data_IF_650237998258
#
_entry.id   IF_650237998258
#
_cell.length_a   1.000
_cell.length_b   1.000
_cell.length_c   1.000
_cell.angle_alpha   90.00
_cell.angle_beta   90.00
_cell.angle_gamma   90.00
#
_symmetry.space_group_name_H-M   'P 1'
#
loop_
_entity.id
_entity.type
_entity.pdbx_description
1 polymer ?
#
# COMPACT_ATOMS: atom_id res chain seq x y z
N UNK A 1 -13.12 -28.66 -15.37
CA UNK A 1 -13.85 -27.93 -14.24
C UNK A 1 -13.11 -27.32 -13.57
N UNK A 2 -13.68 -25.75 -14.07
CA UNK A 2 -12.65 -24.82 -13.18
C UNK A 2 -13.32 -24.07 -11.93
N UNK A 3 -12.68 -24.42 -10.92
CA UNK A 3 -13.25 -24.03 -9.63
C UNK A 3 -13.04 -22.61 -9.50
N UNK A 4 -14.02 -21.99 -9.44
CA UNK A 4 -13.76 -20.35 -9.26
C UNK A 4 -13.89 -20.41 -7.58
N UNK A 5 -12.45 -20.18 -7.18
CA UNK A 5 -12.24 -20.03 -5.58
C UNK A 5 -13.18 -18.18 -5.69
N UNK A 6 -13.99 -18.96 -4.91
CA UNK A 6 -15.00 -18.04 -3.80
C UNK A 6 -14.15 -17.43 -3.35
N UNK A 7 -13.63 -16.12 -3.42
CA UNK A 7 -13.48 -15.00 -2.56
C UNK A 7 -14.04 -14.75 -1.52
N UNK A 8 -13.72 -14.51 -0.50
CA UNK A 8 -14.82 -14.82 1.00
C UNK A 8 -15.21 -13.69 0.59
N UNK A 9 -16.80 -12.77 0.99
CA UNK A 9 -17.97 -11.92 0.87
C UNK A 9 -16.70 -10.17 1.62
N UNK A 10 -16.47 -10.53 2.35
CA UNK A 10 -15.12 -9.78 3.38
C UNK A 10 -13.80 -9.39 2.91
N UNK A 11 -13.45 -10.39 2.14
CA UNK A 11 -11.96 -10.14 1.32
C UNK A 11 -12.48 -9.18 0.45
N UNK A 12 -13.49 -9.22 -0.62
CA UNK A 12 -14.04 -8.26 -1.81
C UNK A 12 -14.21 -6.88 -0.80
N UNK A 13 -15.02 -6.88 -0.09
CA UNK A 13 -15.04 -5.54 0.66
C UNK A 13 -13.76 -4.92 1.41
N UNK A 14 -12.69 -5.69 2.01
CA UNK A 14 -11.33 -5.03 2.00
C UNK A 14 -10.64 -4.68 0.75
N UNK A 15 -10.83 -5.15 -0.04
CA UNK A 15 -10.14 -5.33 -1.09
C UNK A 15 -10.73 -3.38 -1.73
N UNK A 16 -12.16 -3.24 -2.23
CA UNK A 16 -12.64 -2.50 -2.60
C UNK A 16 -12.27 -0.88 -1.46
N UNK A 17 -12.31 -1.32 -0.66
CA UNK A 17 -11.74 -0.39 0.64
C UNK A 17 -10.56 0.68 0.33
N UNK A 18 -9.71 -1.02 0.32
CA UNK A 18 -8.18 -0.48 -0.13
C UNK A 18 -8.49 0.39 -1.29
N UNK A 19 -8.73 -0.12 -2.55
CA UNK A 19 -8.94 1.09 -3.84
C UNK A 19 -9.37 2.03 -4.03
N UNK A 20 -10.45 2.41 -2.80
CA UNK A 20 -11.31 3.78 -2.69
C UNK A 20 -10.08 4.49 -2.03
N UNK A 21 -9.48 3.95 -1.06
CA UNK A 21 -8.41 4.57 -0.15
C UNK A 21 -7.17 4.78 -1.16
N UNK A 22 -6.80 4.00 -2.30
CA UNK A 22 -5.81 4.00 -3.01
C UNK A 22 -6.19 5.21 -3.86
N UNK A 23 -7.47 5.78 -3.93
CA UNK A 23 -7.57 7.15 -4.77
C UNK A 23 -7.67 8.15 -4.78
N UNK A 24 -8.35 7.99 -3.62
CA UNK A 24 -7.69 9.46 -2.37
C UNK A 24 -5.86 9.47 -1.87
N UNK A 25 -5.02 8.68 -1.88
CA UNK A 25 -3.83 8.63 -1.67
C UNK A 25 -2.80 9.34 -2.68
N UNK A 26 -3.08 8.61 -3.99
CA UNK A 26 -2.60 8.75 -5.17
C UNK A 26 -3.61 10.36 -6.10
N UNK A 27 -4.47 11.07 -5.53
CA UNK A 27 -4.64 12.22 -6.17
C UNK A 27 -4.27 13.55 -4.95
N UNK A 28 -4.23 13.23 -3.85
CA UNK A 28 -3.47 13.92 -2.34
C UNK A 28 -1.94 13.59 -2.83
N UNK A 29 -1.29 12.97 -3.17
CA UNK A 29 0.31 12.77 -3.39
C UNK A 29 0.59 12.94 -4.64
N UNK A 30 -0.32 13.09 -5.82
CA UNK A 30 0.12 13.85 -6.97
C UNK A 30 -0.56 15.06 -7.32
N UNK A 31 -1.10 15.67 -5.85
CA UNK A 31 -1.09 17.26 -5.96
C UNK A 31 0.19 17.58 -4.77
N UNK A 32 0.73 16.73 -4.00
CA UNK A 32 2.04 17.36 -2.96
C UNK A 32 3.21 17.28 -4.39
N UNK A 33 3.05 15.82 -4.66
CA UNK A 33 4.40 15.83 -5.68
C UNK A 33 4.42 16.79 -6.99
N UNK A 34 3.45 17.30 -7.37
CA UNK A 34 3.14 19.05 -8.15
C UNK A 34 3.87 19.52 -7.51
N UNK A 35 3.65 20.19 -6.29
CA UNK A 35 4.05 20.88 -5.39
C UNK A 35 5.61 21.09 -5.06
N UNK A 36 6.04 19.86 -4.49
CA UNK A 36 7.18 19.21 -3.96
C UNK A 36 8.41 18.71 -5.37
N UNK A 37 8.23 18.41 -6.36
CA UNK A 37 9.00 18.50 -7.46
C UNK A 37 7.82 18.54 -8.97
N UNK A 38 8.04 20.57 -8.76
CA UNK A 38 7.56 21.42 -9.94
C UNK A 38 8.17 20.83 -11.38
N UNK A 39 9.46 20.07 -11.81
CA UNK A 39 9.99 19.83 -11.87
C UNK A 39 9.60 18.48 -13.05
N UNK A 40 9.18 18.06 -12.13
CA UNK A 40 8.92 16.22 -12.99
C UNK A 40 7.87 16.12 -13.94
N UNK A 41 8.46 15.00 -14.67
CA UNK A 41 7.95 15.20 -16.17
C UNK A 41 6.96 13.31 -16.10
N UNK A 42 6.14 13.74 -16.47
CA UNK A 42 5.44 12.13 -17.09
C UNK A 42 6.16 10.92 -17.92
N UNK A 43 6.29 10.11 -16.92
CA UNK A 43 6.75 8.79 -18.00
C UNK A 43 8.46 8.75 -17.19
N UNK A 44 9.15 9.51 -16.51
CA UNK A 44 10.12 8.93 -15.58
C UNK A 44 9.94 8.36 -14.61
N UNK A 45 10.56 7.66 -13.69
CA UNK A 45 10.27 6.47 -12.51
C UNK A 45 9.81 7.08 -11.22
N UNK A 46 9.03 7.14 -10.34
CA UNK A 46 8.86 8.10 -9.17
C UNK A 46 9.70 7.50 -8.31
N UNK A 47 10.93 8.19 -8.36
CA UNK A 47 11.75 8.26 -7.17
C UNK A 47 11.79 8.51 -6.30
N UNK A 48 10.41 8.33 -5.25
CA UNK A 48 10.47 9.83 -4.24
C UNK A 48 10.56 8.76 -2.49
N UNK A 49 11.49 9.29 -2.04
CA UNK A 49 12.34 8.73 -1.26
C UNK A 49 11.37 9.43 0.19
N UNK A 50 10.37 9.82 -0.02
CA UNK A 50 9.41 10.96 1.05
C UNK A 50 8.32 10.22 1.54
N UNK A 51 7.78 9.68 0.67
CA UNK A 51 6.24 8.76 1.63
C UNK A 51 7.07 7.41 2.65
N UNK A 52 6.70 8.16 3.97
CA UNK A 52 7.16 7.24 4.89
C UNK A 52 6.59 5.98 4.76
N UNK A 53 7.34 4.52 4.80
CA UNK A 53 6.44 3.52 5.49
C UNK A 53 5.72 3.65 6.49
N UNK A 54 4.26 2.96 6.12
CA UNK A 54 3.26 3.26 7.26
C UNK A 54 3.48 1.94 8.23
N UNK A 55 3.88 2.26 9.32
CA UNK A 55 4.10 1.75 10.47
C UNK A 55 3.04 1.96 11.52
N UNK A 56 2.61 0.36 12.22
CA UNK A 56 1.65 0.58 13.57
C UNK A 56 1.65 1.72 14.13
N UNK A 57 2.74 2.18 14.58
CA UNK A 57 3.10 3.66 15.15
C UNK A 57 2.58 5.02 15.11
N UNK A 58 2.02 5.65 15.62
CA UNK A 58 1.21 6.94 15.41
C UNK A 58 2.54 7.99 15.02
N UNK A 59 2.55 7.87 13.57
CA UNK A 59 2.82 9.19 12.35
C UNK A 59 2.24 10.68 13.13
N UNK A 60 3.17 11.51 14.25
CA UNK A 60 2.85 12.81 14.82
C UNK A 60 3.35 13.59 13.53
N UNK A 61 4.70 13.42 13.19
CA UNK A 61 4.90 14.30 12.15
C UNK A 61 4.15 14.77 10.70
N UNK A 62 3.87 12.84 10.24
CA UNK A 62 2.92 12.99 9.20
C UNK A 62 1.68 13.61 9.17
N UNK A 63 1.15 13.24 10.69
CA UNK A 63 -0.74 14.49 10.94
C UNK A 63 -0.56 15.46 10.79
N UNK A 64 0.60 16.11 11.45
CA UNK A 64 0.76 18.00 11.01
C UNK A 64 0.99 18.25 9.68
N UNK A 65 1.59 17.32 8.67
CA UNK A 65 1.77 18.19 7.35
C UNK A 65 1.05 17.54 6.35
N UNK A 66 0.37 16.27 6.68
CA UNK A 66 -0.71 15.51 5.47
C UNK A 66 -1.58 14.45 6.68
N UNK A 67 -2.61 15.17 7.24
CA UNK A 67 -3.40 14.47 7.87
C UNK A 67 -4.34 13.36 7.14
N UNK A 68 -4.39 13.62 5.73
CA UNK A 68 -5.39 12.96 5.68
C UNK A 68 -5.17 11.79 4.65
N UNK A 69 -3.78 12.01 4.14
CA UNK A 69 -2.52 10.95 3.54
C UNK A 69 -2.53 9.88 4.71
N UNK A 70 -1.90 10.51 5.85
CA UNK A 70 -1.48 9.78 7.09
C UNK A 70 -2.92 8.73 7.60
N UNK A 71 -3.74 9.36 7.64
CA UNK A 71 -4.76 8.25 7.82
C UNK A 71 -5.47 7.48 6.65
N UNK A 72 -5.28 8.10 5.53
CA UNK A 72 -5.29 6.83 4.67
C UNK A 72 -4.35 5.87 4.85
N UNK A 73 -2.86 5.99 4.81
CA UNK A 73 -1.74 5.28 4.80
C UNK A 73 -1.83 4.13 6.23
N UNK A 74 -2.28 4.74 6.93
CA UNK A 74 -2.15 4.55 8.54
C UNK A 74 -3.72 3.45 8.36
N UNK A 75 -5.18 3.30 7.69
CA UNK A 75 -6.14 2.84 7.28
C UNK A 75 -5.73 1.39 6.14
N UNK A 76 -5.28 1.68 5.35
CA UNK A 76 -4.53 1.05 4.33
C UNK A 76 -3.77 -0.21 5.11
N UNK A 77 -2.61 0.22 6.10
CA UNK A 77 -1.98 -0.95 7.08
C UNK A 77 -3.11 -1.85 7.89
N UNK A 78 -4.04 -1.34 8.20
CA UNK A 78 -5.05 -1.87 8.93
C UNK A 78 -5.98 -3.12 7.96
N UNK A 79 -5.94 -2.44 6.53
CA UNK A 79 -6.74 -3.49 5.91
C UNK A 79 -5.62 -4.87 5.42
N UNK A 80 -4.57 -4.35 5.39
CA UNK A 80 -3.30 -5.49 5.30
C UNK A 80 -3.76 -6.19 5.99
N UNK A 81 -3.10 -5.97 7.15
CA UNK A 81 -3.36 -6.74 7.97
C UNK A 81 -4.69 -7.97 8.45
N UNK A 82 -5.78 -7.08 7.98
CA UNK A 82 -6.88 -7.99 8.22
C UNK A 82 -7.39 -8.65 6.62
N UNK A 83 -6.68 -8.56 5.36
CA UNK A 83 -6.63 -9.72 4.52
C UNK A 83 -5.44 -10.47 4.57
N UNK A 84 -4.20 -10.61 4.90
CA UNK A 84 -3.77 -11.22 5.77
C UNK A 84 -3.89 -12.18 6.84
N UNK A 85 -5.04 -11.81 8.01
CA UNK A 85 -5.58 -12.22 8.75
C UNK A 85 -6.81 -13.09 8.41
N UNK A 86 -7.08 -12.82 7.48
CA UNK A 86 -8.45 -13.74 6.75
C UNK A 86 -7.55 -14.85 5.56
N UNK A 87 -6.35 -14.73 4.78
CA UNK A 87 -5.91 -15.33 4.58
C UNK A 87 -4.45 -15.55 4.78
N UNK A 88 -3.85 -16.18 5.69
CA UNK A 88 -2.66 -16.10 5.78
C UNK A 88 -1.59 -17.02 4.82
N UNK A 89 -2.66 -17.61 4.02
CA UNK A 89 -1.26 -18.00 2.79
C UNK A 89 -0.95 -17.54 2.17
N UNK A 90 -2.05 -16.35 1.59
CA UNK A 90 -2.14 -16.21 0.44
C UNK A 90 -0.42 -15.28 0.04
N UNK A 91 -0.08 -14.75 -0.62
CA UNK A 91 0.88 -13.91 -1.08
C UNK A 91 0.38 -12.54 -1.50
N UNK A 92 0.30 -11.95 -0.13
CA UNK A 92 -0.50 -10.14 -0.05
C UNK A 92 0.63 -9.51 -1.25
N UNK A 93 1.88 -9.64 -1.69
CA UNK A 93 2.24 -8.55 -2.61
C UNK A 93 1.81 -8.89 -3.94
N UNK A 94 1.37 -10.22 -4.07
CA UNK A 94 0.63 -10.64 -5.51
C UNK A 94 -0.94 -9.92 -5.18
N UNK A 95 -1.56 -9.97 -4.35
CA UNK A 95 -2.45 -9.77 -3.73
C UNK A 95 -2.38 -7.49 -3.80
N UNK A 96 -1.50 -6.76 -3.59
CA UNK A 96 -1.17 -6.34 -3.96
C UNK A 96 -1.46 -5.73 -4.97
N UNK A 97 -0.65 -6.19 -5.90
CA UNK A 97 -0.28 -6.18 -7.41
C UNK A 97 -1.85 -6.38 -8.12
N UNK A 98 -2.65 -7.14 -7.74
CA UNK A 98 -4.65 -6.73 -8.28
C UNK A 98 -4.83 -6.13 -8.26
N UNK A 99 -4.58 -5.65 -6.81
CA UNK A 99 -5.51 -4.46 -6.03
C UNK A 99 -4.86 -2.80 -7.00
N UNK A 100 -3.26 -2.76 -7.12
CA UNK A 100 -2.67 -1.92 -7.81
C UNK A 100 -3.82 -1.87 -9.19
N UNK A 101 -3.65 -2.51 -10.01
CA UNK A 101 -4.73 -3.10 -11.40
C UNK A 101 -5.76 -2.50 -11.25
N UNK A 102 -6.52 -2.45 -10.53
CA UNK A 102 -7.53 -1.91 -10.46
C UNK A 102 -8.06 -0.53 -11.04
N UNK A 103 -6.93 0.16 -10.81
CA UNK A 103 -7.01 1.67 -11.60
C UNK A 103 -5.88 1.31 -12.32
N UNK A 104 -5.26 1.16 -13.81
CA UNK A 104 -4.64 1.06 -14.62
C UNK A 104 -4.00 1.78 -14.88
N UNK A 105 -4.49 2.96 -15.18
CA UNK A 105 -3.88 4.45 -15.28
C UNK A 105 -2.88 5.00 -13.81
N UNK A 106 -3.33 4.18 -13.00
CA UNK A 106 -2.24 4.57 -11.73
C UNK A 106 -1.46 3.49 -11.20
N UNK A 107 -1.38 2.55 -11.44
CA UNK A 107 -1.02 1.12 -11.21
C UNK A 107 0.27 0.83 -10.82
N UNK A 108 0.98 1.49 -11.26
CA UNK A 108 2.47 1.97 -10.53
C UNK A 108 2.38 2.67 -9.57
N UNK A 109 1.69 3.76 -9.04
CA UNK A 109 1.99 4.22 -8.51
C UNK A 109 1.21 4.20 -7.06
N UNK A 110 -0.37 2.82 -7.12
CA UNK A 110 -0.84 2.19 -6.08
C UNK A 110 0.05 1.34 -5.92
N UNK A 111 0.64 0.54 -6.47
CA UNK A 111 1.84 -0.08 -6.11
C UNK A 111 2.53 0.09 -5.32
N UNK A 112 3.08 1.13 -5.63
CA UNK A 112 4.21 1.81 -4.45
C UNK A 112 3.71 2.02 -3.09
N UNK A 113 2.42 2.53 -3.07
CA UNK A 113 1.61 3.02 -1.59
C UNK A 113 1.38 2.06 -1.28
N UNK A 114 0.66 0.84 -1.55
CA UNK A 114 0.65 -0.16 -1.03
C UNK A 114 1.94 -1.35 -0.68
N UNK A 115 3.15 -1.30 -1.38
CA UNK A 115 4.29 -1.70 -1.09
C UNK A 115 5.29 -1.07 0.60
N UNK A 116 4.86 0.32 0.76
CA UNK A 116 5.18 0.97 2.00
C UNK A 116 4.13 0.67 2.91
N UNK A 117 2.80 0.48 2.56
CA UNK A 117 1.66 0.79 3.36
C UNK A 117 1.74 -0.89 4.36
N UNK A 118 1.97 -1.93 3.57
CA UNK A 118 1.73 -3.05 3.99
C UNK A 118 3.20 -3.80 3.48
N UNK A 119 4.48 -3.23 3.83
CA UNK A 119 5.63 -3.49 4.25
C UNK A 119 6.28 -4.15 5.40
N UNK A 120 6.36 -5.79 5.54
CA UNK A 120 6.36 -6.28 6.97
C UNK A 120 4.85 -7.12 7.02
N UNK A 121 4.46 -6.92 6.42
CA UNK A 121 2.65 -7.63 6.57
C UNK A 121 3.12 -8.69 6.14
N UNK A 122 3.04 -10.26 6.21
CA UNK A 122 2.78 -11.46 5.95
C UNK A 122 4.37 -12.21 5.99
N UNK A 123 5.29 -11.24 6.16
CA UNK A 123 6.77 -12.07 5.93
C UNK A 123 7.12 -12.94 7.17
N UNK A 124 7.56 -14.04 6.62
CA UNK A 124 8.54 -14.55 7.83
C UNK A 124 9.43 -13.72 8.24
N UNK A 125 9.81 -13.14 9.38
CA UNK A 125 10.95 -12.28 9.53
C UNK A 125 11.79 -13.59 9.38
N UNK A 126 12.72 -13.00 8.99
CA UNK A 126 14.23 -13.82 8.62
C UNK A 126 15.11 -13.60 9.80
N UNK A 127 14.25 -14.20 11.14
CA UNK A 127 14.96 -14.34 12.37
C UNK A 127 15.80 -15.41 12.22
N UNK A 128 17.08 -15.04 12.25
CA UNK A 128 18.60 -16.15 12.53
C UNK A 128 18.82 -16.20 11.12
N UNK A 129 19.62 -15.34 10.40
CA UNK A 129 21.01 -15.93 10.12
C UNK A 129 22.50 -14.84 10.85
N UNK A 130 23.14 -15.62 11.96
CA UNK A 130 23.90 -15.38 12.74
C UNK A 130 24.82 -14.35 11.81
N UNK A 131 25.59 -13.06 11.91
CA UNK A 131 26.49 -12.65 11.36
C UNK A 131 27.90 -13.56 11.28
N UNK A 132 27.97 -14.28 10.52
CA UNK A 132 29.49 -15.14 10.47
C UNK A 132 30.54 -14.44 9.96
N UNK A 133 30.96 -13.50 10.87
CA UNK A 133 32.66 -12.86 10.91
C UNK A 133 33.03 -12.62 9.79
#
# INVERSE_FOLDING_TARGET
MSGKSGKSVGCSDLEDAADALLRIVVTGERQRSAVANPDWQKGRPWTDTLAPASTDALDVAGLATDPIGTACRAELRRIGHALHAANPDEDLAALGVEIAEMDPTHAGWRAIVLEMAWHGIGGHTLSGLPAER
#
